data_IF_400181374988
#
_entry.id   IF_400181374988
#
_cell.length_a   1.000
_cell.length_b   1.000
_cell.length_c   1.000
_cell.angle_alpha   90.00
_cell.angle_beta   90.00
_cell.angle_gamma   90.00
#
_symmetry.space_group_name_H-M   'P 1'
#
loop_
_entity.id
_entity.type
_entity.pdbx_description
1 polymer ?
2 polymer ?
3 non-polymer ?
4 non-polymer ?
5 water ?
#
# COMPACT_ATOMS: atom_id res chain seq x y z
N UNK A 2 30.41 11.05 4.10
CA UNK A 2 30.35 9.68 4.62
C UNK A 2 29.50 9.57 5.89
N UNK A 3 29.68 8.47 6.63
CA UNK A 3 28.92 8.26 7.86
C UNK A 3 28.99 9.44 8.80
N UNK A 4 30.10 10.17 8.75
CA UNK A 4 30.22 11.43 9.48
C UNK A 4 29.01 12.33 9.25
N UNK A 5 28.64 12.50 7.97
CA UNK A 5 27.59 13.46 7.62
C UNK A 5 26.20 12.85 7.73
N UNK A 6 26.08 11.52 7.60
CA UNK A 6 24.77 10.89 7.74
C UNK A 6 24.19 11.15 9.12
N UNK A 7 25.04 11.19 10.15
CA UNK A 7 24.56 11.51 11.49
C UNK A 7 24.13 12.97 11.58
N UNK A 8 24.92 13.87 10.99
CA UNK A 8 24.58 15.28 11.03
C UNK A 8 23.24 15.54 10.33
N UNK A 9 23.05 14.95 9.15
CA UNK A 9 21.79 15.15 8.43
C UNK A 9 20.61 14.62 9.25
N UNK A 10 20.72 13.39 9.73
CA UNK A 10 19.66 12.82 10.55
C UNK A 10 19.29 13.76 11.70
N UNK A 11 20.29 14.15 12.50
CA UNK A 11 20.00 15.08 13.58
C UNK A 11 19.31 16.35 13.07
N UNK A 12 19.86 16.95 12.00
CA UNK A 12 19.25 18.17 11.46
C UNK A 12 17.82 17.92 10.99
N UNK A 13 17.56 16.77 10.33
CA UNK A 13 16.23 16.50 9.78
C UNK A 13 15.19 16.36 10.88
N UNK A 14 15.52 15.64 11.96
CA UNK A 14 14.54 15.25 12.96
C UNK A 14 14.60 16.10 14.22
N UNK A 15 15.29 17.24 14.17
CA UNK A 15 15.32 18.13 15.33
C UNK A 15 13.94 18.71 15.62
N UNK A 16 13.14 18.96 14.58
CA UNK A 16 11.77 19.46 14.72
C UNK A 16 10.92 18.72 13.67
N UNK A 17 10.59 17.47 13.96
CA UNK A 17 9.83 16.65 13.02
C UNK A 17 8.92 15.71 13.78
N UNK A 18 7.65 15.71 13.41
CA UNK A 18 6.63 14.86 14.02
C UNK A 18 6.18 13.82 13.00
N UNK A 19 6.35 12.53 13.33
CA UNK A 19 5.87 11.46 12.45
C UNK A 19 4.37 11.24 12.57
N UNK A 20 3.65 12.10 13.29
CA UNK A 20 2.20 12.05 13.35
C UNK A 20 1.54 13.10 12.48
N UNK A 21 2.31 14.00 11.87
CA UNK A 21 1.79 15.10 11.06
C UNK A 21 1.96 14.76 9.59
N UNK A 22 0.86 14.75 8.86
CA UNK A 22 0.87 14.54 7.41
C UNK A 22 1.82 15.56 6.80
N UNK A 23 2.90 15.15 6.16
CA UNK A 23 3.99 16.08 5.78
C UNK A 23 3.73 16.95 4.56
N UNK A 24 2.73 17.83 4.64
CA UNK A 24 2.48 18.80 3.58
C UNK A 24 2.73 20.20 4.13
N UNK A 25 3.23 21.09 3.28
CA UNK A 25 3.49 22.46 3.71
C UNK A 25 2.19 23.16 4.06
N UNK A 26 1.20 23.05 3.18
CA UNK A 26 -0.13 23.64 3.36
C UNK A 26 -1.12 22.51 3.67
N UNK A 27 -1.93 22.68 4.73
CA UNK A 27 -2.77 21.57 5.20
C UNK A 27 -3.86 21.16 4.22
N UNK A 28 -4.26 22.03 3.29
CA UNK A 28 -5.26 21.63 2.31
C UNK A 28 -4.63 21.23 0.99
N UNK A 29 -3.33 21.00 0.97
CA UNK A 29 -2.69 20.30 -0.13
C UNK A 29 -2.79 18.79 0.11
N UNK A 30 -3.00 18.05 -0.98
CA UNK A 30 -3.11 16.60 -0.89
C UNK A 30 -1.70 15.99 -0.82
N UNK A 31 -1.62 14.78 -0.27
CA UNK A 31 -0.37 14.02 -0.30
C UNK A 31 -0.62 12.76 -1.12
N UNK A 32 0.05 12.68 -2.27
CA UNK A 32 -0.07 11.60 -3.24
C UNK A 32 0.83 10.43 -2.85
N UNK A 33 0.32 9.21 -3.04
CA UNK A 33 1.04 7.97 -2.75
C UNK A 33 0.85 7.05 -3.94
N UNK A 34 1.96 6.56 -4.48
CA UNK A 34 1.93 5.55 -5.56
C UNK A 34 2.19 4.20 -4.89
N UNK A 35 1.32 3.22 -5.14
CA UNK A 35 1.38 1.92 -4.51
C UNK A 35 1.60 0.84 -5.55
N UNK A 36 2.47 -0.12 -5.22
CA UNK A 36 2.81 -1.24 -6.08
C UNK A 36 2.80 -2.52 -5.24
N UNK A 37 2.10 -3.54 -5.72
CA UNK A 37 1.99 -4.83 -5.04
C UNK A 37 2.79 -5.85 -5.83
N UNK A 38 3.70 -6.56 -5.14
CA UNK A 38 4.43 -7.69 -5.69
C UNK A 38 3.89 -8.98 -5.07
N UNK A 39 3.45 -9.91 -5.91
CA UNK A 39 2.96 -11.18 -5.42
C UNK A 39 4.15 -12.12 -5.25
N UNK A 40 4.59 -12.32 -4.01
CA UNK A 40 5.73 -13.24 -3.76
C UNK A 40 5.33 -14.70 -4.02
N UNK A 41 4.21 -15.14 -3.42
CA UNK A 41 3.72 -16.54 -3.60
C UNK A 41 2.31 -16.67 -3.02
N UNK A 42 1.61 -17.74 -3.39
CA UNK A 42 0.25 -18.02 -2.82
C UNK A 42 0.47 -19.03 -1.68
N UNK A 43 0.39 -18.56 -0.43
CA UNK A 43 0.62 -19.46 0.73
C UNK A 43 -0.47 -20.54 0.84
N UNK A 44 -1.74 -20.15 0.71
CA UNK A 44 -2.84 -21.11 0.83
C UNK A 44 -4.10 -20.53 0.21
N UNK A 45 -4.65 -21.24 -0.78
CA UNK A 45 -5.97 -20.95 -1.33
C UNK A 45 -6.96 -21.92 -0.73
N UNK A 46 -7.75 -21.44 0.20
CA UNK A 46 -8.67 -22.28 0.98
C UNK A 46 -10.04 -22.27 0.30
N UNK A 47 -10.32 -23.33 -0.45
CA UNK A 47 -11.59 -23.50 -1.20
C UNK A 47 -12.78 -23.65 -0.26
N UNK A 48 -12.63 -24.38 0.84
CA UNK A 48 -13.76 -24.60 1.76
C UNK A 48 -14.22 -23.28 2.37
N UNK A 49 -13.29 -22.44 2.81
CA UNK A 49 -13.67 -21.15 3.45
C UNK A 49 -13.58 -20.01 2.43
N UNK A 50 -13.16 -20.31 1.20
CA UNK A 50 -13.01 -19.29 0.13
C UNK A 50 -12.10 -18.15 0.61
N UNK A 51 -10.97 -18.49 1.23
CA UNK A 51 -10.02 -17.47 1.75
C UNK A 51 -8.64 -17.69 1.12
N UNK A 52 -8.05 -16.62 0.59
CA UNK A 52 -6.72 -16.67 0.03
C UNK A 52 -5.76 -16.07 1.05
N UNK A 53 -4.65 -16.77 1.28
CA UNK A 53 -3.55 -16.31 2.12
C UNK A 53 -2.34 -16.11 1.20
N UNK A 54 -1.86 -14.87 1.12
CA UNK A 54 -0.80 -14.55 0.18
C UNK A 54 0.36 -13.83 0.88
N UNK A 55 1.57 -14.02 0.34
CA UNK A 55 2.74 -13.24 0.69
C UNK A 55 2.93 -12.16 -0.35
N UNK A 56 2.97 -10.90 0.10
CA UNK A 56 3.10 -9.74 -0.77
C UNK A 56 4.23 -8.86 -0.31
N UNK A 57 4.81 -8.11 -1.25
CA UNK A 57 5.59 -6.91 -0.95
C UNK A 57 4.80 -5.69 -1.40
N UNK A 58 4.61 -4.75 -0.48
CA UNK A 58 3.92 -3.50 -0.78
C UNK A 58 4.96 -2.39 -0.84
N UNK A 59 5.11 -1.81 -2.03
CA UNK A 59 5.97 -0.66 -2.23
C UNK A 59 5.12 0.61 -2.31
N UNK A 60 5.36 1.53 -1.38
CA UNK A 60 4.68 2.81 -1.31
C UNK A 60 5.69 3.92 -1.52
N UNK A 61 5.29 4.94 -2.27
CA UNK A 61 6.16 6.05 -2.62
C UNK A 61 5.39 7.34 -2.41
N UNK A 62 6.02 8.33 -1.80
CA UNK A 62 5.39 9.61 -1.58
C UNK A 62 6.46 10.65 -1.27
N UNK A 63 6.04 11.91 -1.20
CA UNK A 63 6.92 13.01 -0.85
C UNK A 63 6.61 13.50 0.56
N UNK A 64 7.66 13.71 1.34
CA UNK A 64 7.57 14.32 2.65
C UNK A 64 8.14 15.72 2.53
N UNK A 65 7.31 16.73 2.79
CA UNK A 65 7.72 18.10 2.54
C UNK A 65 8.75 18.60 3.56
N UNK A 66 8.94 17.90 4.68
CA UNK A 66 9.83 18.33 5.76
C UNK A 66 11.14 17.56 5.80
N UNK A 67 11.28 16.53 4.99
CA UNK A 67 12.48 15.71 5.06
C UNK A 67 13.37 15.95 3.85
N UNK A 68 13.60 17.21 3.50
CA UNK A 68 14.46 17.57 2.39
C UNK A 68 15.77 18.16 2.89
N UNK A 69 16.79 18.14 2.05
CA UNK A 69 18.06 18.75 2.43
C UNK A 69 18.82 19.18 1.19
N UNK A 70 19.72 20.15 1.39
CA UNK A 70 20.65 20.61 0.36
C UNK A 70 21.88 19.70 0.33
N UNK A 71 22.07 18.99 -0.78
CA UNK A 71 23.11 17.96 -0.87
C UNK A 71 24.51 18.53 -0.66
N UNK A 72 24.76 19.75 -1.14
CA UNK A 72 26.08 20.37 -0.97
C UNK A 72 26.37 20.77 0.47
N UNK A 73 25.37 20.73 1.35
CA UNK A 73 25.57 21.02 2.77
C UNK A 73 25.89 19.76 3.58
N UNK A 74 25.96 18.60 2.94
CA UNK A 74 26.13 17.31 3.62
C UNK A 74 27.06 16.41 2.81
N UNK A 75 28.17 16.98 2.36
CA UNK A 75 29.18 16.25 1.59
C UNK A 75 28.53 15.45 0.47
N UNK A 76 27.51 16.04 -0.15
CA UNK A 76 26.88 15.43 -1.31
C UNK A 76 26.03 14.21 -1.03
N UNK A 77 25.60 14.04 0.23
CA UNK A 77 24.74 12.92 0.58
C UNK A 77 23.33 13.15 0.05
N UNK A 78 22.79 12.16 -0.67
CA UNK A 78 21.54 12.34 -1.40
C UNK A 78 20.47 11.32 -1.03
N UNK A 79 20.70 10.54 0.02
CA UNK A 79 19.90 9.35 0.29
C UNK A 79 20.34 8.71 1.61
N UNK A 80 19.39 8.29 2.46
CA UNK A 80 19.70 7.62 3.72
C UNK A 80 18.59 6.62 4.06
N UNK A 81 18.99 5.46 4.57
CA UNK A 81 18.06 4.48 5.12
C UNK A 81 17.64 4.85 6.53
N UNK A 82 16.36 4.66 6.81
CA UNK A 82 15.73 5.13 8.03
C UNK A 82 14.70 4.08 8.42
N UNK A 83 14.65 3.68 9.69
CA UNK A 83 13.51 2.84 10.13
C UNK A 83 12.20 3.54 9.81
N UNK A 84 11.32 2.82 9.09
CA UNK A 84 10.08 3.41 8.61
C UNK A 84 9.30 4.10 9.72
N UNK A 85 9.37 3.61 10.96
CA UNK A 85 8.54 4.22 11.98
C UNK A 85 9.02 5.60 12.42
N UNK A 86 10.18 6.06 11.93
CA UNK A 86 10.61 7.41 12.26
C UNK A 86 9.90 8.49 11.43
N UNK A 87 9.40 8.16 10.23
CA UNK A 87 8.79 9.15 9.35
C UNK A 87 7.29 8.95 9.35
N UNK A 88 6.56 10.01 9.05
CA UNK A 88 5.12 9.86 8.85
C UNK A 88 4.92 8.85 7.73
N UNK A 89 3.90 8.02 7.89
CA UNK A 89 3.65 6.97 6.92
C UNK A 89 2.17 6.96 6.55
N UNK A 90 1.85 6.63 5.29
CA UNK A 90 0.51 6.94 4.76
C UNK A 90 -0.62 6.07 5.29
N UNK A 91 -0.36 4.97 6.02
CA UNK A 91 -1.45 4.36 6.78
C UNK A 91 -2.38 3.47 5.92
N UNK A 92 -1.85 2.88 4.87
CA UNK A 92 -2.63 2.13 3.92
C UNK A 92 -2.74 0.67 4.38
N UNK A 93 -3.95 0.15 4.38
CA UNK A 93 -4.26 -1.19 4.86
C UNK A 93 -5.14 -1.92 3.84
N UNK A 94 -5.21 -3.23 4.01
CA UNK A 94 -6.09 -4.07 3.20
C UNK A 94 -7.51 -3.97 3.73
N UNK A 95 -8.43 -3.49 2.89
CA UNK A 95 -9.81 -3.32 3.32
C UNK A 95 -10.56 -4.64 3.41
N UNK A 96 -10.25 -5.56 2.50
CA UNK A 96 -10.94 -6.82 2.29
C UNK A 96 -10.49 -7.91 3.27
N UNK A 97 -9.96 -7.54 4.43
CA UNK A 97 -9.33 -8.52 5.31
C UNK A 97 -10.38 -9.47 5.86
N UNK A 98 -10.35 -10.72 5.43
CA UNK A 98 -11.15 -11.72 6.13
C UNK A 98 -10.54 -12.02 7.49
N UNK A 99 -9.21 -11.91 7.61
CA UNK A 99 -8.52 -12.14 8.87
C UNK A 99 -9.11 -11.28 9.98
N UNK A 100 -9.28 -11.88 11.15
CA UNK A 100 -9.82 -11.17 12.30
C UNK A 100 -8.75 -10.33 12.99
N UNK A 101 -7.56 -10.90 13.20
CA UNK A 101 -6.44 -10.15 13.74
C UNK A 101 -5.96 -9.15 12.70
N UNK A 104 2.36 -10.53 14.47
CA UNK A 104 3.37 -9.70 15.12
C UNK A 104 3.89 -8.65 14.15
N UNK A 105 3.82 -7.37 14.54
CA UNK A 105 4.31 -6.31 13.66
C UNK A 105 5.80 -6.46 13.39
N UNK A 106 6.27 -5.93 12.25
CA UNK A 106 7.70 -6.10 11.86
C UNK A 106 8.36 -4.75 11.55
N UNK A 107 9.59 -4.57 12.06
CA UNK A 107 10.38 -3.33 11.82
C UNK A 107 10.74 -3.29 10.32
N UNK A 108 10.60 -2.12 9.69
CA UNK A 108 10.91 -1.96 8.24
C UNK A 108 11.75 -0.69 8.05
N UNK A 109 12.40 -0.56 6.89
CA UNK A 109 13.27 0.62 6.61
C UNK A 109 12.81 1.33 5.33
N UNK A 110 12.75 2.66 5.36
CA UNK A 110 12.50 3.44 4.16
C UNK A 110 13.83 3.99 3.64
N UNK A 111 13.82 4.37 2.37
CA UNK A 111 14.89 5.14 1.77
C UNK A 111 14.36 6.54 1.53
N UNK A 112 14.99 7.53 2.15
CA UNK A 112 14.61 8.93 2.04
C UNK A 112 15.62 9.65 1.16
N UNK A 113 15.15 10.25 0.09
CA UNK A 113 15.99 10.93 -0.88
C UNK A 113 16.00 12.42 -0.59
N UNK A 114 17.08 13.08 -1.05
CA UNK A 114 17.32 14.47 -0.67
C UNK A 114 16.14 15.37 -0.99
N UNK A 115 15.38 15.04 -2.04
CA UNK A 115 14.25 15.87 -2.42
C UNK A 115 12.96 15.51 -1.69
N UNK A 116 13.05 14.80 -0.56
CA UNK A 116 11.87 14.45 0.21
C UNK A 116 11.15 13.20 -0.23
N UNK A 117 11.61 12.53 -1.29
CA UNK A 117 10.95 11.34 -1.78
C UNK A 117 11.28 10.16 -0.87
N UNK A 118 10.23 9.47 -0.41
CA UNK A 118 10.37 8.30 0.46
C UNK A 118 9.85 7.07 -0.28
N UNK A 119 10.69 6.06 -0.41
CA UNK A 119 10.31 4.73 -0.87
C UNK A 119 10.28 3.77 0.31
N UNK A 120 9.21 2.99 0.42
CA UNK A 120 8.99 2.10 1.56
C UNK A 120 8.53 0.74 1.04
N UNK A 121 9.44 -0.23 1.03
CA UNK A 121 9.10 -1.62 0.76
C UNK A 121 8.81 -2.31 2.08
N UNK A 122 7.68 -3.01 2.16
CA UNK A 122 7.35 -3.69 3.38
C UNK A 122 6.63 -4.97 3.03
N UNK A 123 6.92 -6.07 3.73
CA UNK A 123 6.23 -7.34 3.46
C UNK A 123 4.89 -7.40 4.18
N UNK A 124 4.00 -8.24 3.63
CA UNK A 124 2.69 -8.45 4.24
C UNK A 124 2.18 -9.83 3.88
N UNK A 125 1.42 -10.39 4.83
CA UNK A 125 0.77 -11.69 4.70
C UNK A 125 -0.72 -11.40 4.87
N UNK A 126 -1.46 -11.42 3.76
CA UNK A 126 -2.85 -11.02 3.75
C UNK A 126 -3.77 -12.24 3.64
N UNK A 127 -4.94 -12.13 4.27
CA UNK A 127 -6.01 -13.12 4.11
C UNK A 127 -7.28 -12.40 3.71
N UNK A 128 -7.89 -12.86 2.61
CA UNK A 128 -8.97 -12.12 1.96
C UNK A 128 -9.86 -13.10 1.21
N UNK A 129 -11.15 -12.73 1.09
CA UNK A 129 -12.12 -13.62 0.49
C UNK A 129 -12.01 -13.67 -1.03
N UNK A 130 -12.41 -14.80 -1.58
CA UNK A 130 -12.42 -15.01 -3.02
C UNK A 130 -13.77 -15.53 -3.42
N UNK A 131 -14.07 -15.36 -4.70
CA UNK A 131 -15.31 -15.82 -5.31
C UNK A 131 -14.95 -16.81 -6.41
N UNK A 132 -15.69 -17.91 -6.46
CA UNK A 132 -15.46 -18.92 -7.49
C UNK A 132 -16.05 -18.43 -8.81
N UNK A 133 -15.42 -18.83 -9.91
CA UNK A 133 -16.02 -18.68 -11.23
C UNK A 133 -15.91 -19.99 -11.98
N UNK A 134 -17.07 -20.52 -12.41
CA UNK A 134 -17.13 -21.76 -13.16
C UNK A 134 -17.58 -21.53 -14.60
N UNK A 135 -17.90 -20.28 -14.97
CA UNK A 135 -18.42 -19.95 -16.31
C UNK A 135 -17.32 -19.75 -17.35
N UNK A 136 -16.23 -19.07 -17.00
CA UNK A 136 -15.17 -18.79 -17.94
C UNK A 136 -14.19 -19.93 -18.01
N UNK A 137 -13.71 -20.20 -19.21
CA UNK A 137 -12.70 -21.24 -19.40
C UNK A 137 -11.50 -20.96 -18.49
N UNK A 138 -10.91 -21.99 -17.86
CA UNK A 138 -11.26 -23.42 -17.81
C UNK A 138 -12.27 -23.81 -16.72
N UNK A 139 -13.18 -22.91 -16.35
CA UNK A 139 -14.33 -23.26 -15.52
C UNK A 139 -13.93 -23.87 -14.19
N UNK A 140 -12.78 -23.45 -13.64
CA UNK A 140 -12.31 -23.82 -12.31
C UNK A 140 -11.46 -22.63 -11.87
N UNK A 141 -12.13 -21.54 -11.52
CA UNK A 141 -11.49 -20.25 -11.37
C UNK A 141 -11.71 -19.69 -9.97
N UNK A 142 -10.71 -18.95 -9.50
CA UNK A 142 -10.81 -18.23 -8.21
C UNK A 142 -10.51 -16.76 -8.50
N UNK A 143 -11.42 -15.86 -8.14
CA UNK A 143 -11.17 -14.42 -8.36
C UNK A 143 -10.93 -13.81 -6.99
N UNK A 144 -9.72 -13.31 -6.73
CA UNK A 144 -9.43 -12.76 -5.39
C UNK A 144 -9.08 -11.28 -5.49
N UNK A 145 -9.91 -10.43 -4.88
CA UNK A 145 -9.69 -8.99 -4.86
C UNK A 145 -8.87 -8.58 -3.66
N UNK A 146 -7.82 -7.80 -3.90
CA UNK A 146 -7.05 -7.16 -2.83
C UNK A 146 -7.23 -5.65 -2.99
N UNK A 147 -8.02 -5.06 -2.09
CA UNK A 147 -8.37 -3.64 -2.09
C UNK A 147 -7.60 -2.95 -0.97
N UNK A 148 -6.84 -1.92 -1.33
CA UNK A 148 -6.01 -1.17 -0.40
C UNK A 148 -6.46 0.28 -0.35
N UNK A 149 -6.36 0.88 0.83
CA UNK A 149 -6.79 2.25 1.03
C UNK A 149 -6.40 2.70 2.42
N UNK A 150 -6.55 4.00 2.65
CA UNK A 150 -6.12 4.61 3.89
C UNK A 150 -7.10 4.29 5.02
N UNK A 151 -6.58 4.09 6.22
CA UNK A 151 -7.49 3.80 7.32
C UNK A 151 -8.21 5.06 7.80
N UNK A 152 -7.61 6.22 7.64
CA UNK A 152 -8.13 7.41 8.31
C UNK A 152 -8.32 8.59 7.37
N UNK A 153 -7.49 8.71 6.36
CA UNK A 153 -7.47 9.90 5.52
C UNK A 153 -8.42 9.78 4.34
N UNK A 154 -9.10 10.88 4.02
CA UNK A 154 -9.87 10.95 2.80
C UNK A 154 -8.96 11.38 1.65
N UNK A 155 -9.53 11.38 0.45
CA UNK A 155 -8.78 11.59 -0.77
C UNK A 155 -8.27 13.00 -0.97
N UNK A 156 -8.84 13.96 -0.26
CA UNK A 156 -8.27 15.30 -0.28
C UNK A 156 -7.01 15.41 0.56
N UNK A 157 -6.80 14.46 1.48
CA UNK A 157 -5.62 14.44 2.35
C UNK A 157 -4.55 13.49 1.83
N UNK A 158 -4.91 12.23 1.61
CA UNK A 158 -4.03 11.22 1.02
C UNK A 158 -4.77 10.59 -0.16
N UNK A 159 -4.17 10.75 -1.35
CA UNK A 159 -4.72 10.19 -2.62
C UNK A 159 -3.80 9.05 -3.05
N UNK A 160 -4.36 7.90 -3.41
CA UNK A 160 -3.55 6.70 -3.78
C UNK A 160 -3.63 6.42 -5.29
N UNK A 161 -2.48 6.14 -5.90
CA UNK A 161 -2.38 5.86 -7.35
C UNK A 161 -1.64 4.53 -7.58
N UNK A 162 -2.06 3.80 -8.61
CA UNK A 162 -1.40 2.53 -8.98
C UNK A 162 -0.08 2.84 -9.69
N UNK A 163 1.01 2.24 -9.23
CA UNK A 163 2.33 2.39 -9.88
C UNK A 163 2.33 1.75 -11.27
N UNK A 164 1.69 0.58 -11.39
CA UNK A 164 1.68 -0.20 -12.66
C UNK A 164 0.24 -0.62 -12.99
N UNK A 165 0.03 -1.11 -14.21
CA UNK A 165 -1.29 -1.58 -14.69
C UNK A 165 -1.73 -2.79 -13.88
N UNK A 166 -0.79 -3.51 -13.26
CA UNK A 166 -1.14 -4.72 -12.55
C UNK A 166 -0.10 -4.97 -11.48
N UNK A 167 -0.41 -5.92 -10.60
CA UNK A 167 0.58 -6.38 -9.66
C UNK A 167 1.82 -6.89 -10.36
N UNK A 168 2.90 -6.93 -9.59
CA UNK A 168 4.19 -7.39 -10.08
C UNK A 168 4.31 -8.90 -9.84
N UNK A 169 4.38 -9.68 -10.92
CA UNK A 169 4.48 -11.13 -10.83
C UNK A 169 5.83 -11.62 -11.34
N UNK A 170 6.84 -10.75 -11.38
CA UNK A 170 8.16 -11.17 -11.86
C UNK A 170 8.92 -12.04 -10.86
N UNK A 171 8.54 -12.03 -9.58
CA UNK A 171 9.21 -12.80 -8.54
C UNK A 171 8.28 -13.84 -7.90
N UNK A 172 7.21 -14.16 -8.61
CA UNK A 172 6.17 -15.10 -8.11
C UNK A 172 6.69 -16.54 -8.08
N UNK A 173 6.34 -17.27 -7.01
CA UNK A 173 6.69 -18.71 -6.87
C UNK A 173 5.44 -19.46 -7.32
N UNK A 174 5.56 -20.31 -8.34
CA UNK A 174 4.37 -21.00 -8.90
C UNK A 174 3.72 -21.88 -7.83
N UNK A 175 2.40 -21.79 -7.69
CA UNK A 175 1.64 -22.63 -6.73
C UNK A 175 1.43 -24.01 -7.36
N UNK A 176 1.25 -25.05 -6.55
CA UNK A 176 1.06 -26.38 -7.12
C UNK A 176 -0.27 -26.48 -7.86
N UNK A 177 -1.37 -26.08 -7.20
CA UNK A 177 -2.70 -26.33 -7.75
C UNK A 177 -3.26 -25.18 -8.57
N UNK A 178 -2.75 -23.96 -8.38
CA UNK A 178 -3.35 -22.75 -8.93
C UNK A 178 -2.39 -22.06 -9.89
N UNK A 179 -2.90 -21.70 -11.06
CA UNK A 179 -2.17 -20.86 -11.99
C UNK A 179 -2.68 -19.42 -11.90
N UNK A 180 -1.75 -18.48 -11.97
CA UNK A 180 -2.08 -17.04 -11.92
C UNK A 180 -2.29 -16.57 -13.35
N UNK A 181 -3.54 -16.19 -13.66
CA UNK A 181 -3.95 -15.75 -14.99
C UNK A 181 -3.71 -14.26 -15.19
N UNK A 182 -3.73 -13.49 -14.12
CA UNK A 182 -3.35 -12.09 -14.18
C UNK A 182 -3.58 -11.44 -12.84
N UNK A 183 -3.11 -10.20 -12.72
CA UNK A 183 -3.38 -9.41 -11.53
C UNK A 183 -3.62 -7.94 -11.92
N UNK A 184 -4.62 -7.68 -12.75
CA UNK A 184 -4.86 -6.28 -13.15
C UNK A 184 -5.24 -5.44 -11.95
N UNK A 185 -4.80 -4.19 -11.96
CA UNK A 185 -5.14 -3.25 -10.91
C UNK A 185 -6.05 -2.16 -11.44
N UNK A 186 -6.90 -1.63 -10.55
CA UNK A 186 -7.74 -0.47 -10.85
C UNK A 186 -7.76 0.43 -9.63
N UNK A 187 -8.12 1.69 -9.87
CA UNK A 187 -8.37 2.65 -8.82
C UNK A 187 -9.85 3.01 -8.82
N UNK A 188 -10.45 3.00 -7.62
CA UNK A 188 -11.82 3.43 -7.40
C UNK A 188 -11.83 4.63 -6.47
N UNK A 189 -12.59 5.66 -6.86
CA UNK A 189 -12.80 6.85 -5.99
C UNK A 189 -14.30 6.88 -5.69
N UNK A 190 -14.67 6.86 -4.41
CA UNK A 190 -16.11 6.80 -4.03
C UNK A 190 -16.50 8.08 -3.30
N UNK A 191 -17.62 8.67 -3.71
CA UNK A 191 -18.18 9.87 -3.03
C UNK A 191 -19.62 9.54 -2.63
N UNK A 192 -19.99 9.81 -1.38
CA UNK A 192 -21.29 9.48 -0.85
C UNK A 192 -22.19 10.70 -0.95
N UNK A 193 -23.43 10.48 -1.38
CA UNK A 193 -24.41 11.53 -1.53
C UNK A 193 -23.98 12.61 -2.51
N UNK A 194 -24.50 13.82 -2.30
CA UNK A 194 -24.22 14.91 -3.22
C UNK A 194 -22.76 15.36 -3.12
N UNK A 195 -22.25 15.50 -1.90
CA UNK A 195 -21.19 16.45 -1.59
C UNK A 195 -20.02 15.88 -0.80
N UNK A 196 -20.06 14.60 -0.43
CA UNK A 196 -18.95 14.01 0.29
C UNK A 196 -17.63 14.26 -0.45
N UNK A 197 -16.59 14.30 0.38
CA UNK A 197 -15.18 14.35 -0.06
C UNK A 197 -14.88 12.98 -0.69
N UNK A 198 -13.84 12.84 -1.53
CA UNK A 198 -13.57 11.56 -2.21
C UNK A 198 -12.91 10.51 -1.31
N UNK A 199 -13.19 9.24 -1.59
CA UNK A 199 -12.58 8.12 -0.85
C UNK A 199 -11.97 7.11 -1.81
N UNK A 200 -10.66 7.18 -2.04
CA UNK A 200 -10.02 6.32 -3.03
C UNK A 200 -9.51 5.01 -2.44
N UNK A 201 -9.44 4.01 -3.32
CA UNK A 201 -8.77 2.75 -3.04
C UNK A 201 -8.20 2.23 -4.35
N UNK A 202 -7.23 1.32 -4.24
CA UNK A 202 -6.72 0.59 -5.40
C UNK A 202 -6.98 -0.89 -5.18
N UNK A 203 -7.51 -1.56 -6.20
CA UNK A 203 -7.92 -2.96 -6.09
C UNK A 203 -7.14 -3.78 -7.08
N UNK A 204 -6.55 -4.85 -6.60
CA UNK A 204 -5.87 -5.82 -7.43
C UNK A 204 -6.78 -7.02 -7.53
N UNK A 205 -6.96 -7.52 -8.73
CA UNK A 205 -7.82 -8.67 -8.95
C UNK A 205 -6.92 -9.82 -9.33
N UNK A 206 -6.65 -10.69 -8.37
CA UNK A 206 -5.89 -11.90 -8.63
C UNK A 206 -6.83 -12.93 -9.25
N UNK A 207 -6.53 -13.33 -10.47
CA UNK A 207 -7.32 -14.30 -11.21
C UNK A 207 -6.55 -15.62 -11.23
N UNK A 208 -7.08 -16.62 -10.55
CA UNK A 208 -6.48 -17.95 -10.50
C UNK A 208 -7.33 -18.94 -11.27
N UNK A 209 -6.68 -19.75 -12.11
CA UNK A 209 -7.29 -20.90 -12.75
C UNK A 209 -6.59 -22.17 -12.28
N UNK A 210 -7.34 -23.24 -12.07
CA UNK A 210 -6.73 -24.43 -11.51
C UNK A 210 -5.73 -25.03 -12.49
N UNK A 211 -4.56 -25.40 -11.97
CA UNK A 211 -3.49 -25.88 -12.82
C UNK A 211 -3.92 -27.14 -13.58
N UNK A 212 -3.49 -27.24 -14.82
CA UNK A 212 -3.67 -28.45 -15.60
C UNK A 212 -2.55 -29.44 -15.30
N UNK A 213 -2.90 -30.71 -15.21
CA UNK A 213 -1.90 -31.73 -14.93
C UNK A 213 -2.26 -33.07 -15.58
N UNK B 1 -22.00 2.83 2.76
CA UNK B 1 -22.37 4.20 3.07
C UNK B 1 -21.28 4.88 3.87
N UNK B 2 -21.40 6.19 4.05
CA UNK B 2 -20.36 6.92 4.76
C UNK B 2 -20.15 6.38 6.17
N UNK B 3 -21.21 5.94 6.83
CA UNK B 3 -21.12 5.58 8.25
C UNK B 3 -20.58 4.18 8.48
N UNK B 4 -20.27 3.42 7.43
CA UNK B 4 -19.57 2.15 7.55
C UNK B 4 -18.24 2.24 6.84
N UNK B 5 -17.56 3.37 7.00
CA UNK B 5 -16.29 3.67 6.35
C UNK B 5 -15.44 4.36 7.40
N UNK B 6 -14.34 3.75 7.85
CA UNK B 6 -13.54 4.37 8.92
C UNK B 6 -13.00 5.74 8.57
N UNK B 7 -12.85 6.06 7.28
CA UNK B 7 -12.40 7.38 6.88
C UNK B 7 -13.51 8.42 6.97
N UNK B 8 -14.77 8.00 7.09
CA UNK B 8 -15.91 8.89 7.07
C UNK B 8 -16.52 8.79 8.48
N UNK B 9 -17.56 7.98 8.67
CA UNK B 9 -17.90 7.39 9.96
C UNK B 9 -17.98 8.36 11.14
N UNK B 10 -16.87 8.65 11.83
CA UNK B 10 -16.92 9.55 12.97
C UNK B 10 -17.17 10.95 12.39
N UNK B 11 -18.40 11.17 11.94
CA UNK B 11 -18.81 12.33 11.15
C UNK B 11 -20.30 12.18 10.87
N UNK B 12 -20.83 10.96 11.06
CA UNK B 12 -22.26 10.69 11.19
C UNK B 12 -22.64 10.67 12.66
N UNK B 13 -21.83 11.31 13.50
CA UNK B 13 -22.04 11.25 14.98
C UNK B 13 -21.81 12.59 15.61
X LIG C 1 -0.99 14.82 -6.93
X LIG C 1 -0.38 16.21 -7.15
X LIG C 1 -1.17 16.97 -8.23
X LIG C 1 -1.25 16.14 -9.51
X LIG C 1 -1.78 14.74 -9.26
X LIG C 1 -1.57 13.86 -10.47
X LIG C 1 0.74 17.09 -5.15
X LIG C 1 0.59 17.94 -3.92
X LIG C 1 -0.35 16.97 -5.92
X LIG C 1 -0.52 18.19 -8.53
X LIG C 1 -2.09 16.79 -10.46
X LIG C 1 -1.05 14.12 -8.19
X LIG C 1 -2.11 12.56 -10.28
X LIG C 1 1.80 16.54 -5.44
X LIG D 1 -13.29 -7.05 -7.61
X LIG D 1 -14.81 -6.95 -7.72
X LIG D 1 -15.22 -6.36 -9.07
X LIG D 1 -14.51 -5.04 -9.29
X LIG D 1 -13.01 -5.30 -9.24
X LIG D 1 -12.19 -4.05 -9.47
X LIG D 1 -16.06 -8.59 -6.40
X LIG D 1 -16.67 -9.97 -6.37
X LIG D 1 -15.44 -8.25 -7.53
X LIG D 1 -16.63 -6.18 -9.10
X LIG D 1 -14.87 -4.45 -10.53
X LIG D 1 -12.69 -5.78 -7.94
X LIG D 1 -12.68 -2.98 -8.68
X LIG D 1 -16.14 -7.83 -5.44
X LIG E 1 -23.12 12.41 2.55
X LIG E 1 -22.65 13.68 2.02
X LIG E 1 -22.14 11.72 3.55
X LIG E 1 -20.88 12.43 3.78
X LIG E 1 -24.07 12.57 3.05
X LIG E 1 -23.28 11.73 1.71
X LIG E 1 -23.31 14.05 1.41
X LIG E 1 -22.65 11.61 4.51
X LIG E 1 -21.91 10.72 3.18
X LIG E 1 -20.34 11.93 4.41
#
# INVERSE_FOLDING_TARGET
ADGKYAQKLFNDLFEDYSNALRPVEDTDKVLNVTLQITLSQIKDMDERNQILTAYLWIRQIWHDAYLTWDRDQYDGLDSIRIPSDLVWRPDIVLYNKADDESSEPVNTNVVLRYDGLITWDAPAITKSSCVVDVTYFPFDNQQCNLTFGSWTYNGNQVDIFNALDSGDLSDFIEDVEWEVHGMPAVKNVISYGCCSEPYPDVTFTLLLKRRSHHHHHH
GCCSDPRCRYRCX
NAG C1 C2 C3 C4 C5 C6 C7 C8 N2 O3 O4 O5 O6 O7
NAG C1 C2 C3 C4 C5 C6 C7 C8 N2 O3 O4 O5 O6 O7
EDO C1 O1 C2 O2 H11 H12 HO1 H21 H22 HO2
#
